data_IF_190828133812
#
_entry.id   IF_190828133812
#
_cell.length_a   1.000
_cell.length_b   1.000
_cell.length_c   1.000
_cell.angle_alpha   90.00
_cell.angle_beta   90.00
_cell.angle_gamma   90.00
#
_symmetry.space_group_name_H-M   'P 1'
#
loop_
_entity.id
_entity.type
_entity.pdbx_description
1 polymer ?
#
# COMPACT_ATOMS: atom_id res chain seq x y z
N UNK A 1 -7.58 -6.17 8.10
CA UNK A 1 -5.84 -6.50 7.33
C UNK A 1 -6.45 -5.19 6.48
N UNK A 2 -7.83 -5.39 5.27
CA UNK A 2 -7.53 -4.28 4.54
C UNK A 2 -7.32 -2.77 5.19
N UNK A 3 -8.22 -2.76 6.20
CA UNK A 3 -8.54 -0.85 6.16
C UNK A 3 -6.75 -0.53 6.64
N UNK A 4 -6.09 -1.58 7.30
CA UNK A 4 -4.59 -1.18 7.59
C UNK A 4 -3.94 -0.70 6.30
N UNK A 5 -3.89 -2.14 5.42
CA UNK A 5 -3.43 -1.93 4.02
C UNK A 5 -4.11 -0.38 3.23
N UNK A 6 -5.24 -0.20 3.41
CA UNK A 6 -5.51 1.40 2.77
C UNK A 6 -5.03 2.62 3.13
N UNK A 7 -4.84 2.48 4.73
CA UNK A 7 -3.68 3.48 5.90
C UNK A 7 -2.38 3.75 6.08
N UNK A 8 -1.66 2.43 4.45
CA UNK A 8 -0.34 2.45 4.62
C UNK A 8 0.46 3.43 3.36
N UNK A 9 -0.55 3.33 2.29
CA UNK A 9 -0.13 3.41 1.09
C UNK A 9 -0.65 4.99 0.57
N UNK A 10 -0.70 5.22 -0.45
CA UNK A 10 -1.56 6.41 -1.33
C UNK A 10 -2.37 5.40 -2.33
N UNK A 11 -3.66 5.41 -2.13
CA UNK A 11 -4.52 4.27 -2.90
C UNK A 11 -4.69 4.72 -4.06
N UNK A 12 -4.77 6.11 -4.78
CA UNK A 12 -4.85 7.10 -5.81
C UNK A 12 -3.87 6.52 -7.12
N UNK A 13 -2.04 6.44 -6.51
CA UNK A 13 -1.20 6.03 -7.35
C UNK A 13 -1.30 4.72 -7.87
N UNK A 14 -1.23 3.92 -8.84
CA UNK A 14 -0.86 3.14 -9.55
C UNK A 14 0.63 3.04 -10.23
N UNK A 15 1.32 4.04 -10.06
CA UNK A 15 2.77 3.77 -10.96
C UNK A 15 3.61 3.59 -9.76
N UNK A 16 3.35 4.18 -8.42
CA UNK A 16 4.75 3.64 -7.82
C UNK A 16 3.91 4.02 -6.01
N UNK A 17 4.76 3.81 -5.23
CA UNK A 17 4.61 4.80 -3.74
C UNK A 17 5.25 5.80 -3.45
N UNK A 18 4.83 7.27 -2.81
CA UNK A 18 5.27 8.03 -2.38
C UNK A 18 7.01 8.72 -3.73
N UNK A 19 8.20 8.50 -3.19
CA UNK A 19 9.67 8.77 -3.29
C UNK A 19 10.00 7.21 -4.26
N UNK A 20 9.34 6.45 -4.59
CA UNK A 20 9.49 5.19 -5.47
C UNK A 20 8.45 4.91 -6.32
N UNK A 21 8.80 5.04 -7.68
CA UNK A 21 8.19 4.18 -8.84
C UNK A 21 8.34 3.23 -9.84
N UNK A 22 7.70 2.60 -10.42
CA UNK A 22 8.19 1.93 -11.53
C UNK A 22 6.88 0.53 -10.78
N UNK A 23 6.53 -0.43 -11.21
CA UNK A 23 6.14 -1.44 -10.94
C UNK A 23 6.58 -2.44 -9.90
N UNK A 24 7.39 -2.47 -9.82
CA UNK A 24 7.61 -3.42 -8.06
C UNK A 24 7.21 -2.50 -6.79
N UNK A 25 6.79 -1.13 -7.01
CA UNK A 25 6.06 -0.31 -6.13
C UNK A 25 4.71 -0.10 -6.27
N UNK A 26 4.17 -0.45 -7.14
CA UNK A 26 3.09 -0.23 -7.56
C UNK A 26 1.85 -1.21 -6.51
N UNK A 27 0.73 -0.06 -5.58
CA UNK A 27 -0.21 -0.84 -4.71
C UNK A 27 -0.98 -2.11 -5.58
N UNK A 28 -0.85 -3.67 -4.76
CA UNK A 28 -1.95 -4.74 -5.45
C UNK A 28 -1.99 -5.31 -3.90
N UNK A 29 -3.39 -5.85 -3.82
CA UNK A 29 -4.04 -6.67 -3.43
C UNK A 29 -3.97 -8.13 -4.07
N UNK A 30 -3.03 -9.26 -3.60
CA UNK A 30 -3.11 -10.23 -4.08
C UNK A 30 -4.13 -11.32 -3.49
N UNK A 31 -4.95 -11.94 -4.09
CA UNK A 31 -5.79 -12.94 -3.54
C UNK A 31 -5.35 -14.29 -3.95
N UNK A 32 -6.19 -15.44 -2.70
CA UNK A 32 -5.96 -16.76 -3.03
C UNK A 32 -6.86 -17.50 -3.43
N UNK A 33 -8.16 -17.21 -2.97
CA UNK A 33 -9.39 -17.59 -3.14
C UNK A 33 -10.48 -16.92 -3.60
N UNK A 34 -11.86 -16.99 -4.03
CA UNK A 34 -13.08 -15.72 -4.70
C UNK A 34 -12.92 -15.48 -3.20
N UNK A 35 -13.13 -15.41 -1.88
CA UNK A 35 -13.70 -15.22 -0.69
C UNK A 35 -12.71 -13.78 -0.91
N UNK A 36 -11.55 -14.31 -0.68
CA UNK A 36 -10.27 -12.76 -0.78
C UNK A 36 -10.58 -11.85 -1.73
N UNK A 37 -10.93 -12.36 -3.11
CA UNK A 37 -11.73 -11.53 -4.11
C UNK A 37 -12.62 -10.67 -4.03
N UNK A 38 -13.51 -11.03 -3.41
CA UNK A 38 -15.14 -10.56 -3.46
C UNK A 38 -15.05 -9.09 -2.09
N UNK A 39 -13.92 -9.69 -0.77
CA UNK A 39 -13.75 -8.72 0.18
C UNK A 39 -12.67 -7.87 -0.11
N UNK A 40 -11.91 -8.34 -1.36
CA UNK A 40 -11.16 -6.65 -1.38
C UNK A 40 -11.87 -5.89 -2.66
N UNK A 41 -12.84 -6.49 -3.28
CA UNK A 41 -13.28 -6.06 -4.18
C UNK A 41 -14.46 -5.18 -3.54
N UNK A 42 -14.79 -5.17 -2.44
CA UNK A 42 -16.21 -4.51 -1.30
C UNK A 42 -15.21 -3.36 -0.77
N UNK A 43 -13.92 -3.79 0.01
CA UNK A 43 -13.35 -2.98 0.16
C UNK A 43 -12.80 -1.86 -0.45
N UNK A 44 -12.49 -1.95 -1.44
CA UNK A 44 -11.72 -0.89 -2.36
C UNK A 44 -13.05 -0.10 -3.10
N UNK A 45 -14.61 -0.79 -3.36
CA UNK A 45 -15.54 0.06 -3.75
C UNK A 45 -15.83 0.85 -2.07
N UNK A 46 -15.74 0.48 -0.94
CA UNK A 46 -16.51 0.95 0.00
C UNK A 46 -15.58 2.31 0.51
N UNK A 47 -14.04 2.34 0.08
CA UNK A 47 -12.76 3.64 -0.03
C UNK A 47 -13.21 4.22 -1.34
N UNK A 48 -13.43 3.91 -2.41
CA UNK A 48 -14.34 5.02 -3.15
C UNK A 48 -15.27 5.66 -3.01
N UNK A 49 -16.13 5.01 -2.55
CA UNK A 49 -17.82 5.72 -2.27
C UNK A 49 -17.24 6.83 -1.30
N UNK A 50 -17.07 6.44 0.07
CA UNK A 50 -16.48 7.29 1.24
C UNK A 50 -16.25 8.47 0.56
N UNK A 51 -15.65 8.95 -0.50
CA UNK A 51 -15.16 10.00 -1.39
C UNK A 51 -13.88 10.42 -0.26
N UNK A 52 -13.35 9.92 0.29
CA UNK A 52 -12.33 10.34 1.30
C UNK A 52 -10.88 10.52 0.11
N UNK A 53 -11.09 10.59 -0.96
CA UNK A 53 -10.32 11.10 -2.05
C UNK A 53 -10.77 11.45 -3.39
N UNK A 54 -10.37 12.24 -3.80
CA UNK A 54 -11.07 13.32 -4.91
C UNK A 54 -10.20 12.60 -6.57
N UNK A 55 -9.50 11.52 -6.34
CA UNK A 55 -9.02 10.76 -7.51
C UNK A 55 -9.92 9.00 -7.05
N UNK A 56 -9.70 8.66 -8.20
CA UNK A 56 -10.30 7.19 -8.18
C UNK A 56 -9.11 5.78 -7.33
N UNK A 57 -9.70 5.30 -6.78
CA UNK A 57 -9.04 4.14 -6.19
C UNK A 57 -7.96 3.35 -7.06
N UNK A 58 -6.40 3.40 -7.53
CA UNK A 58 -5.92 3.02 -8.26
C UNK A 58 -5.55 1.60 -8.37
N UNK A 59 -5.75 0.68 -7.02
CA UNK A 59 -4.69 -0.53 -6.46
C UNK A 59 -5.62 -1.46 -7.19
N UNK A 60 -4.75 -2.42 -7.70
CA UNK A 60 -4.90 -3.30 -8.19
C UNK A 60 -5.10 -4.48 -7.37
N UNK A 61 -6.42 -5.49 -7.98
CA UNK A 61 -6.39 -6.32 -7.33
C UNK A 61 -6.35 -7.92 -8.61
N UNK A 62 -5.21 -8.72 -8.03
CA UNK A 62 -4.96 -9.60 -9.14
C UNK A 62 -4.54 -11.04 -8.06
N UNK A 63 -4.99 -12.17 -8.81
CA UNK A 63 -4.96 -13.69 -8.28
C UNK A 63 -3.01 -13.64 -7.47
N UNK A 64 -2.79 -14.42 -6.60
CA UNK A 64 -1.78 -14.74 -6.33
C UNK A 64 -1.09 -15.43 -7.07
N UNK A 65 0.38 -14.97 -7.49
CA UNK A 65 1.12 -15.63 -7.84
C UNK A 65 2.06 -16.47 -7.21
N UNK A 66 3.62 -17.36 -7.23
CA UNK A 66 4.68 -17.52 -6.78
C UNK A 66 5.26 -16.33 -6.13
N UNK A 67 5.55 -16.52 -4.94
CA UNK A 67 6.41 -15.82 -4.26
C UNK A 67 7.17 -15.91 -3.66
N UNK A 68 8.34 -15.35 -4.39
CA UNK A 68 9.61 -15.70 -3.76
C UNK A 68 9.97 -14.71 -2.75
N UNK A 69 10.68 -15.63 -1.58
CA UNK A 69 10.98 -14.72 -0.11
C UNK A 69 12.64 -13.96 -1.57
N UNK A 70 12.05 -12.25 -0.59
CA UNK A 70 13.48 -11.28 -0.56
C UNK A 70 14.40 -12.14 0.28
N UNK A 71 15.92 -11.85 -0.25
CA UNK A 71 16.86 -11.64 0.30
C UNK A 71 16.89 -11.50 1.57
N UNK A 72 17.57 -12.27 3.32
CA UNK A 72 17.78 -12.10 4.47
C UNK A 72 17.63 -10.85 4.57
N UNK A 73 18.45 -9.74 4.07
CA UNK A 73 19.22 -8.49 4.85
C UNK A 73 17.41 -7.01 4.25
N UNK A 74 16.91 -7.59 3.70
CA UNK A 74 15.51 -7.32 3.52
C UNK A 74 14.24 -7.00 4.52
N UNK A 75 14.66 -9.03 5.16
CA UNK A 75 14.00 -9.23 5.90
C UNK A 75 13.54 -8.05 7.12
N UNK A 76 12.90 -7.59 8.06
CA UNK A 76 12.57 -6.56 9.07
C UNK A 76 13.44 -5.42 9.34
N UNK A 77 14.00 -4.53 7.87
CA UNK A 77 14.49 -4.12 7.72
C UNK A 77 14.03 -2.35 8.13
N UNK A 78 12.83 -2.08 8.47
CA UNK A 78 12.60 -0.94 9.22
C UNK A 78 13.16 -1.49 10.66
N UNK A 79 13.19 -2.99 11.15
CA UNK A 79 13.94 -2.67 12.91
C UNK A 79 15.33 -2.68 12.88
N UNK A 80 15.67 -3.37 11.84
CA UNK A 80 17.72 -3.58 11.55
C UNK A 80 17.91 -2.55 11.23
N UNK A 81 17.55 -1.67 10.52
CA UNK A 81 17.54 -0.37 10.16
C UNK A 81 16.59 1.04 10.07
N UNK A 82 16.56 0.93 11.74
CA UNK A 82 15.40 1.95 11.80
C UNK A 82 15.66 3.46 11.77
N UNK A 83 16.74 4.24 11.52
CA UNK A 83 17.32 5.33 11.56
C UNK A 83 17.61 5.52 9.86
N UNK A 84 17.84 4.57 8.77
CA UNK A 84 17.83 4.98 7.76
C UNK A 84 16.42 4.97 6.99
N UNK A 85 15.72 3.63 7.72
CA UNK A 85 13.97 3.73 7.05
C UNK A 85 13.61 4.73 7.57
N UNK A 86 13.70 5.35 9.06
CA UNK A 86 12.57 6.38 9.47
C UNK A 86 13.25 7.94 8.69
N UNK A 87 14.30 8.12 8.63
CA UNK A 87 14.82 9.10 7.67
C UNK A 87 14.00 9.43 6.11
N UNK A 88 14.48 8.26 5.84
CA UNK A 88 13.23 7.49 4.08
C UNK A 88 11.66 8.31 4.68
N UNK A 89 10.77 7.44 5.38
CA UNK A 89 9.65 7.72 6.09
C UNK A 89 9.22 9.36 6.46
N UNK A 90 10.42 10.29 6.19
CA UNK A 90 9.79 11.64 6.53
C UNK A 90 10.07 12.30 5.49
N UNK A 91 11.04 11.81 5.04
CA UNK A 91 11.85 12.92 3.39
C UNK A 91 10.86 12.18 2.29
N UNK A 92 10.12 11.14 2.34
CA UNK A 92 9.52 10.43 0.78
C UNK A 92 8.04 10.86 0.52
N UNK A 93 7.67 11.78 1.45
CA UNK A 93 6.31 12.23 1.58
C UNK A 93 5.46 11.92 2.12
N UNK A 94 5.21 9.92 2.51
CA UNK A 94 4.86 8.99 3.13
C UNK A 94 4.08 10.10 4.57
N UNK A 95 5.17 10.15 5.14
CA UNK A 95 4.36 11.00 6.57
C UNK A 95 3.26 12.04 6.77
N UNK A 96 3.81 13.00 5.46
CA UNK A 96 2.79 14.11 5.48
C UNK A 96 1.93 13.27 4.62
N UNK A 97 1.42 12.76 3.41
CA UNK A 97 0.49 12.28 3.32
C UNK A 97 -0.67 11.22 4.01
N UNK A 98 -0.26 10.31 4.76
CA UNK A 98 -0.78 9.79 6.07
C UNK A 98 -0.95 10.55 6.92
N UNK A 99 -0.49 11.67 7.63
CA UNK A 99 -1.10 12.72 8.32
C UNK A 99 -2.28 13.62 7.85
N UNK A 100 -2.24 14.07 6.47
CA UNK A 100 -3.40 14.91 5.60
C UNK A 100 -4.52 13.45 5.13
N UNK A 101 -4.37 12.41 5.25
CA UNK A 101 -5.63 11.82 4.94
C UNK A 101 -6.00 10.84 5.71
N UNK A 102 -5.47 10.58 7.04
CA UNK A 102 -5.68 9.68 8.23
C UNK A 102 -5.70 9.82 9.43
N UNK A 103 -5.20 10.73 9.90
CA UNK A 103 -4.60 10.79 11.44
C UNK A 103 -5.95 12.33 11.47
N UNK A 104 -6.44 12.54 12.12
CA UNK A 104 -7.65 13.83 12.90
C UNK A 104 -6.51 14.35 14.54
#
# INVERSE_FOLDING_TARGET
MLEIFWKQIDPTDSQGQFADRGDSYRPVIFYHNEYQHKVALSSKQALQDSKKFNKPIGVAIEPAVAFYLAEDYHQNYYTKQSQHYNQYYQLSGRSKFLAQHWQK
#
